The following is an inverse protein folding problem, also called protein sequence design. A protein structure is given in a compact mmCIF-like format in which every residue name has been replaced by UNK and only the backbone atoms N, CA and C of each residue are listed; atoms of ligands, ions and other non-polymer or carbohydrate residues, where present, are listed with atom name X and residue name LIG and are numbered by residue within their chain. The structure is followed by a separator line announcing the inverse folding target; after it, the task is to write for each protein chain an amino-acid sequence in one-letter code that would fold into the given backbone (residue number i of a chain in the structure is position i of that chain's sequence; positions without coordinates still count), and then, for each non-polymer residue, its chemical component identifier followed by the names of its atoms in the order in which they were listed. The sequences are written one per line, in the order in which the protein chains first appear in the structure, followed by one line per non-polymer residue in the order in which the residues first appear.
data_IF_876510844073
#
_entry.id   IF_876510844073
#
_cell.length_a   1.000
_cell.length_b   1.000
_cell.length_c   1.000
_cell.angle_alpha   90.00
_cell.angle_beta   90.00
_cell.angle_gamma   90.00
#
_symmetry.space_group_name_H-M   'P 1'
#
loop_
_entity.id
_entity.type
_entity.pdbx_description
1 polymer ?
#
# COMPACT_ATOMS: atom_id res chain seq x y z
N UNK A 1 14.96 21.51 -4.74
CA UNK A 1 15.72 19.80 -4.20
C UNK A 1 14.74 20.00 -2.68
N UNK A 2 13.70 19.36 -2.39
CA UNK A 2 13.79 19.01 -0.56
C UNK A 2 14.92 18.31 -0.18
N UNK A 3 15.02 18.86 1.25
CA UNK A 3 15.78 18.50 2.50
C UNK A 3 15.56 17.07 2.45
N UNK A 4 16.05 16.03 2.58
CA UNK A 4 15.48 14.95 3.70
C UNK A 4 16.22 15.38 4.75
N UNK A 5 14.62 15.29 6.11
CA UNK A 5 14.75 15.86 7.49
C UNK A 5 15.13 13.98 8.39
N UNK A 6 14.09 13.27 7.37
CA UNK A 6 13.91 11.96 8.78
C UNK A 6 13.73 11.18 7.84
N UNK A 7 14.26 9.84 7.92
CA UNK A 7 13.95 8.24 7.82
C UNK A 7 13.37 7.46 8.46
N UNK A 8 11.95 7.02 8.21
CA UNK A 8 11.46 5.95 9.76
C UNK A 8 10.46 4.91 9.49
N UNK A 9 10.63 4.18 10.14
CA UNK A 9 9.85 3.31 9.81
C UNK A 9 8.71 3.15 11.10
N UNK A 10 7.66 2.62 11.17
CA UNK A 10 6.11 2.57 12.01
C UNK A 10 5.80 1.07 11.96
N UNK A 11 4.63 0.82 12.63
CA UNK A 11 4.32 -0.61 13.18
C UNK A 11 3.41 0.12 11.59
N UNK A 12 2.19 0.85 11.92
CA UNK A 12 1.95 0.86 11.04
C UNK A 12 2.05 0.92 9.62
N UNK A 13 3.16 1.93 9.53
CA UNK A 13 4.05 1.71 7.99
C UNK A 13 4.28 0.56 7.20
N UNK A 14 4.82 -0.62 7.81
CA UNK A 14 4.28 -1.64 7.64
C UNK A 14 3.25 -2.57 7.44
N UNK A 15 2.40 -2.35 8.40
CA UNK A 15 1.22 -2.86 7.83
C UNK A 15 0.30 -2.28 6.72
N UNK A 16 0.36 -0.95 6.26
CA UNK A 16 0.20 -0.09 5.26
C UNK A 16 0.55 -0.68 3.85
N UNK A 17 2.10 -1.17 4.12
CA UNK A 17 2.56 -1.96 2.82
C UNK A 17 2.17 -3.90 2.60
N UNK A 18 2.05 -4.18 3.71
CA UNK A 18 1.04 -5.49 3.86
C UNK A 18 -0.11 -5.95 3.31
N UNK A 19 -1.14 -4.53 3.62
CA UNK A 19 -2.51 -4.68 3.24
C UNK A 19 -2.20 -4.27 1.27
N UNK A 20 -1.33 -3.06 0.87
CA UNK A 20 -1.11 -2.87 -0.17
C UNK A 20 -0.62 -3.85 -1.21
N UNK A 21 0.59 -4.56 -0.80
CA UNK A 21 0.94 -5.74 -1.02
C UNK A 21 -0.26 -6.99 -1.60
N UNK A 22 -1.45 -6.94 -0.66
CA UNK A 22 -2.23 -8.01 -0.73
C UNK A 22 -3.44 -7.42 -1.52
N UNK A 23 -3.49 -5.98 -1.96
CA UNK A 23 -4.36 -5.48 -3.56
C UNK A 23 -3.45 -5.52 -4.28
N UNK A 24 -2.42 -5.47 -4.41
CA UNK A 24 -1.44 -5.83 -5.78
C UNK A 24 -1.91 -7.20 -6.28
N UNK A 25 -1.87 -8.21 -5.30
CA UNK A 25 -1.95 -9.30 -5.77
C UNK A 25 -3.18 -9.80 -6.31
N UNK A 26 -4.26 -9.70 -5.55
CA UNK A 26 -5.37 -9.64 -6.02
C UNK A 26 -6.14 -8.56 -7.19
N UNK A 27 -5.32 -7.68 -7.37
CA UNK A 27 -5.74 -7.02 -8.74
C UNK A 27 -4.86 -7.74 -9.86
N UNK A 28 -4.05 -8.18 -9.98
CA UNK A 28 -2.81 -8.84 -10.70
C UNK A 28 -3.87 -10.42 -11.18
N UNK A 29 -4.51 -10.99 -9.97
CA UNK A 29 -5.05 -12.12 -10.37
C UNK A 29 -6.08 -11.52 -11.10
N UNK A 30 -7.40 -10.09 -11.10
CA UNK A 30 -8.14 -10.14 -11.77
C UNK A 30 -7.90 -9.78 -13.14
N UNK A 31 -7.05 -9.22 -13.46
CA UNK A 31 -6.41 -8.78 -14.57
C UNK A 31 -5.21 -9.60 -15.22
N UNK A 32 -5.17 -10.56 -14.98
CA UNK A 32 -4.46 -11.55 -15.74
C UNK A 32 -4.93 -12.68 -15.92
N UNK A 33 -5.82 -13.27 -15.04
CA UNK A 33 -6.54 -14.00 -14.80
C UNK A 33 -8.13 -14.01 -15.03
N UNK A 34 -8.80 -13.24 -15.18
CA UNK A 34 -10.13 -12.98 -15.31
C UNK A 34 -10.78 -13.17 -13.92
N UNK A 35 -10.44 -13.30 -12.93
CA UNK A 35 -11.05 -13.89 -11.81
C UNK A 35 -12.10 -12.74 -11.39
N UNK A 36 -13.26 -13.30 -11.20
CA UNK A 36 -14.17 -12.39 -10.47
C UNK A 36 -14.00 -12.70 -8.96
N UNK A 37 -14.23 -10.80 -8.39
CA UNK A 37 -14.65 -11.10 -6.86
C UNK A 37 -13.52 -11.52 -5.74
N UNK A 38 -12.57 -11.36 -6.26
CA UNK A 38 -10.99 -12.33 -5.38
C UNK A 38 -11.83 -11.67 -3.59
N UNK A 39 -11.67 -12.43 -2.75
CA UNK A 39 -11.44 -12.09 -1.42
C UNK A 39 -10.55 -12.37 -0.62
N UNK A 40 -10.25 -12.28 0.54
CA UNK A 40 -9.29 -12.79 1.70
C UNK A 40 -10.71 -13.11 2.40
N UNK A 41 -10.35 -14.16 3.14
CA UNK A 41 -11.22 -15.18 4.47
C UNK A 41 -11.69 -13.71 5.54
N UNK A 42 -10.20 -13.08 5.75
CA UNK A 42 -10.16 -11.81 7.27
C UNK A 42 -9.11 -10.92 6.49
N UNK A 43 -9.36 -9.88 7.12
CA UNK A 43 -7.97 -8.86 7.10
C UNK A 43 -6.87 -9.07 7.19
N UNK A 44 -6.64 -10.30 8.61
CA UNK A 44 -5.90 -10.60 9.57
C UNK A 44 -4.43 -11.54 8.50
N UNK A 45 -5.39 -12.16 7.27
CA UNK A 45 -4.58 -12.93 5.95
C UNK A 45 -3.68 -11.86 5.68
N UNK A 46 -3.61 -10.62 4.87
CA UNK A 46 -2.86 -9.97 5.04
C UNK A 46 -1.35 -9.73 5.69
N UNK A 47 -1.30 -10.27 6.60
CA UNK A 47 -0.06 -10.36 7.90
C UNK A 47 0.18 -11.96 8.00
N UNK A 48 -0.06 -12.73 7.34
CA UNK A 48 0.41 -14.41 6.73
C UNK A 48 1.71 -14.18 6.29
N UNK A 49 2.55 -15.49 6.24
CA UNK A 49 3.27 -16.05 5.31
C UNK A 49 2.94 -16.47 4.00
N UNK A 50 1.31 -16.72 3.99
CA UNK A 50 0.67 -17.00 2.79
C UNK A 50 -0.52 -16.28 2.39
N UNK A 51 -0.90 -15.73 1.24
CA UNK A 51 -1.35 -15.10 0.57
C UNK A 51 -2.36 -15.90 0.26
N UNK A 52 -3.53 -16.31 0.56
CA UNK A 52 -4.78 -16.97 0.46
C UNK A 52 -6.14 -16.02 -0.15
N UNK A 53 -6.06 -16.44 -1.66
CA UNK A 53 -7.09 -15.55 -2.41
C UNK A 53 -8.03 -16.82 -3.16
N UNK A 54 -9.31 -16.31 -2.72
CA UNK A 54 -10.03 -16.93 -2.74
C UNK A 54 -10.93 -16.51 -3.80
N UNK A 55 -11.01 -17.10 -5.09
CA UNK A 55 -11.80 -17.05 -6.28
C UNK A 55 -13.19 -17.68 -6.41
N UNK A 56 -14.06 -16.97 -7.61
CA UNK A 56 -15.26 -17.59 -7.83
C UNK A 56 -15.25 -18.69 -9.21
N UNK A 57 -14.66 -17.29 -10.08
CA UNK A 57 -14.72 -17.93 -11.72
C UNK A 57 -13.47 -17.11 -12.19
N UNK A 58 -12.88 -17.24 -12.98
CA UNK A 58 -11.51 -17.24 -13.29
C UNK A 58 -12.00 -17.45 -15.26
N UNK A 59 -11.40 -16.75 -16.25
CA UNK A 59 -11.22 -16.79 -17.31
C UNK A 59 -10.23 -17.75 -18.05
N UNK A 60 -8.98 -17.57 -17.32
CA UNK A 60 -7.95 -18.01 -17.80
C UNK A 60 -7.64 -19.58 -17.47
N UNK A 61 -7.64 -20.79 -17.88
CA UNK A 61 -7.17 -21.68 -18.00
C UNK A 61 -6.34 -22.11 -16.22
N UNK A 62 -6.02 -23.60 -16.21
CA UNK A 62 -5.17 -23.41 -14.76
C UNK A 62 -3.68 -23.45 -14.94
N UNK A 63 -3.13 -24.47 -16.07
CA UNK A 63 -2.19 -24.19 -16.63
C UNK A 63 -1.18 -22.81 -16.83
N UNK A 64 -1.73 -21.74 -16.53
CA UNK A 64 -1.26 -19.87 -16.73
C UNK A 64 -1.36 -19.71 -15.13
N UNK A 65 -1.87 -20.27 -14.29
CA UNK A 65 -1.94 -19.79 -12.77
C UNK A 65 -1.05 -19.77 -12.22
N UNK A 66 -0.13 -20.74 -12.51
CA UNK A 66 1.13 -21.06 -12.04
C UNK A 66 2.29 -20.02 -12.20
N UNK A 67 2.21 -19.83 -13.43
CA UNK A 67 3.11 -18.39 -14.11
C UNK A 67 2.60 -17.24 -13.92
N UNK A 68 1.22 -16.92 -13.66
CA UNK A 68 0.62 -15.95 -13.18
C UNK A 68 1.17 -15.39 -11.48
N UNK A 69 0.85 -16.67 -10.80
CA UNK A 69 1.08 -16.51 -9.24
C UNK A 69 2.62 -16.40 -9.12
N UNK A 70 3.55 -16.99 -9.64
CA UNK A 70 5.28 -17.15 -9.55
C UNK A 70 5.23 -15.48 -9.76
N UNK A 71 4.62 -15.05 -10.68
CA UNK A 71 4.87 -13.45 -11.24
C UNK A 71 4.05 -12.48 -10.04
N UNK A 72 3.38 -13.02 -9.28
CA UNK A 72 3.05 -12.33 -8.48
C UNK A 72 3.71 -12.14 -6.81
N UNK A 73 3.98 -13.41 -6.70
CA UNK A 73 5.30 -13.62 -6.17
C UNK A 73 6.24 -12.74 -5.68
N UNK A 74 6.74 -13.27 -7.05
CA UNK A 74 8.29 -12.38 -6.64
C UNK A 74 8.32 -10.76 -6.95
N UNK A 75 6.74 -10.76 -7.17
CA UNK A 75 6.74 -9.03 -7.05
C UNK A 75 6.31 -8.61 -5.70
N UNK A 76 5.52 -9.54 -4.75
CA UNK A 76 4.91 -8.97 -3.36
C UNK A 76 6.22 -9.32 -2.24
N UNK A 77 7.01 -10.22 -2.88
CA UNK A 77 8.11 -11.10 -1.97
C UNK A 77 7.38 -11.86 -1.10
N UNK A 78 6.46 -12.70 -1.31
CA UNK A 78 5.61 -13.59 -0.26
C UNK A 78 4.44 -14.71 -1.36
N UNK A 79 4.62 -15.87 -0.81
CA UNK A 79 3.78 -16.42 -1.29
C UNK A 79 2.35 -16.30 -1.00
N UNK A 80 1.85 -16.90 -2.21
CA UNK A 80 0.22 -16.46 -2.68
C UNK A 80 -0.50 -17.83 -3.29
N UNK A 81 -1.57 -18.25 -2.84
CA UNK A 81 -2.32 -19.73 -3.13
C UNK A 81 -3.75 -19.18 -3.61
N UNK A 82 -4.14 -19.38 -4.43
CA UNK A 82 -5.39 -19.34 -5.29
C UNK A 82 -6.28 -20.12 -4.94
N UNK A 83 -7.24 -20.25 -4.42
CA UNK A 83 -8.40 -21.26 -4.03
C UNK A 83 -9.46 -20.93 -4.65
N UNK A 84 -9.88 -22.12 -5.47
CA UNK A 84 -11.62 -21.93 -6.00
C UNK A 84 -12.41 -22.25 -4.97
N UNK A 85 -13.55 -21.24 -4.73
CA UNK A 85 -14.76 -21.76 -4.01
C UNK A 85 -15.50 -20.33 -3.58
N UNK A 86 -17.18 -21.03 -2.99
CA UNK A 86 -17.69 -19.72 -3.21
C UNK A 86 -17.41 -18.14 -2.49
N UNK A 87 -17.27 -17.44 -2.91
CA UNK A 87 -16.20 -15.62 -2.60
C UNK A 87 -17.73 -15.38 -1.63
N UNK A 88 -18.73 -15.87 -1.84
CA UNK A 88 -20.25 -15.12 -1.27
C UNK A 88 -19.38 -14.69 0.43
N UNK A 89 -18.85 -14.92 1.38
CA UNK A 89 -18.08 -14.27 2.36
C UNK A 89 -16.77 -13.88 2.59
N UNK A 90 -15.96 -12.45 2.81
CA UNK A 90 -14.65 -12.29 3.55
C UNK A 90 -14.59 -10.81 2.85
N UNK A 91 -13.16 -10.44 3.06
CA UNK A 91 -12.42 -9.37 3.00
C UNK A 91 -12.63 -8.95 1.34
N UNK A 92 -13.10 -7.76 0.64
CA UNK A 92 -12.62 -7.27 -0.53
C UNK A 92 -11.62 -6.31 -1.10
N UNK A 93 -11.35 -5.93 -2.38
CA UNK A 93 -10.75 -4.94 -2.57
C UNK A 93 -10.81 -3.37 -1.96
N UNK A 94 -12.42 -3.62 -2.21
CA UNK A 94 -12.67 -2.25 -1.17
C UNK A 94 -12.66 -1.73 -0.42
N UNK A 95 -12.77 -3.43 0.90
CA UNK A 95 -12.27 -3.22 1.94
C UNK A 95 -11.01 -2.86 2.52
N UNK A 96 -10.06 -3.58 1.48
CA UNK A 96 -8.51 -3.97 1.71
C UNK A 96 -7.97 -1.71 1.55
N UNK A 97 -8.57 -1.06 0.62
CA UNK A 97 -8.29 0.31 0.10
C UNK A 97 -8.71 1.08 1.40
N UNK A 98 -9.96 0.30 1.85
CA UNK A 98 -10.48 1.24 2.92
C UNK A 98 -9.74 0.94 4.39
N UNK A 99 -8.88 -0.36 4.58
CA UNK A 99 -7.87 -0.15 5.53
C UNK A 99 -7.29 0.20 5.32
N UNK A 100 -6.25 0.41 4.27
CA UNK A 100 -5.47 0.85 3.96
C UNK A 100 -5.07 2.65 4.59
N UNK A 101 -5.99 3.30 3.37
CA UNK A 101 -6.13 4.64 3.68
C UNK A 101 -6.31 5.11 5.13
N UNK A 102 -7.06 4.29 6.09
CA UNK A 102 -7.24 4.37 7.25
C UNK A 102 -6.06 4.42 8.43
N UNK A 103 -4.90 3.07 8.00
CA UNK A 103 -4.04 3.13 8.17
C UNK A 103 -3.21 4.16 7.92
N UNK A 104 -3.20 4.23 6.70
CA UNK A 104 -1.76 5.85 6.45
C UNK A 104 -2.20 6.87 7.18
N UNK A 105 -3.36 7.03 6.58
CA UNK A 105 -4.07 8.49 7.30
C UNK A 105 -3.67 8.76 9.19
N UNK A 106 -3.93 7.49 10.12
CA UNK A 106 -3.42 7.62 11.31
C UNK A 106 -1.99 7.78 11.34
N UNK A 107 -0.61 7.02 10.45
CA UNK A 107 0.77 7.24 10.61
C UNK A 107 0.57 9.06 10.13
N UNK A 108 0.34 8.92 9.16
CA UNK A 108 0.39 10.52 8.77
C UNK A 108 0.23 11.29 9.98
N UNK A 109 -0.94 11.47 10.37
CA UNK A 109 -1.61 12.23 11.43
C UNK A 109 -0.01 12.21 12.84
N UNK A 110 -0.07 10.83 12.59
CA UNK A 110 1.33 11.00 14.01
C UNK A 110 2.66 11.26 13.50
N UNK A 111 3.19 11.00 12.66
CA UNK A 111 4.06 12.08 12.00
C UNK A 111 4.71 12.99 11.83
N UNK A 112 3.66 13.45 11.03
CA UNK A 112 3.27 14.96 10.52
C UNK A 112 2.61 15.94 11.23
N UNK A 113 2.70 15.80 12.28
CA UNK A 113 1.44 16.81 13.44
C UNK A 113 2.65 18.23 13.50
N UNK A 114 4.21 17.44 14.03
CA UNK A 114 5.08 18.23 14.58
C UNK A 114 5.65 19.51 13.22
N UNK A 115 5.47 18.58 12.27
CA UNK A 115 5.83 19.20 11.19
C UNK A 115 4.46 20.42 10.69
N UNK A 116 3.35 19.86 10.65
CA UNK A 116 2.25 21.21 10.14
C UNK A 116 2.42 22.14 11.37
N UNK A 117 2.72 21.84 12.95
CA UNK A 117 2.96 23.05 13.42
C UNK A 117 4.30 24.04 12.97
N UNK A 118 5.41 23.49 12.83
CA UNK A 118 6.33 24.52 12.10
C UNK A 118 6.45 24.74 11.22
N UNK A 119 4.66 24.46 10.20
CA UNK A 119 5.58 24.75 8.70
C UNK A 119 4.17 26.36 8.77
N UNK A 120 3.16 26.20 10.15
CA UNK A 120 2.42 27.15 10.35
C UNK A 120 2.76 28.55 10.89
N UNK A 121 3.87 27.67 12.14
CA UNK A 121 4.69 28.93 13.19
C UNK A 121 5.77 29.84 12.44
N UNK A 122 6.75 29.06 11.52
CA UNK A 122 7.52 29.38 11.17
C UNK A 122 7.59 30.45 9.45
N UNK A 123 6.54 29.61 9.06
CA UNK A 123 6.11 30.06 7.53
C UNK A 123 7.13 29.83 6.57
N UNK A 124 6.90 30.04 5.00
CA UNK A 124 7.65 29.59 4.34
C UNK A 124 8.38 28.30 4.32
N UNK A 125 7.76 27.15 4.61
CA UNK A 125 8.47 25.79 5.08
C UNK A 125 7.22 25.10 4.39
N UNK A 126 7.48 24.36 3.26
CA UNK A 126 6.55 23.17 4.06
C UNK A 126 7.34 21.66 3.66
N UNK A 127 6.45 20.58 4.32
CA UNK A 127 7.01 19.41 4.47
C UNK A 127 6.16 18.33 3.92
N UNK A 128 6.44 17.10 2.82
CA UNK A 128 6.57 16.10 2.58
C UNK A 128 6.87 14.67 2.99
N UNK A 129 5.49 14.44 3.24
CA UNK A 129 5.90 12.54 4.14
C UNK A 129 5.63 11.26 2.35
N UNK A 130 6.72 10.74 2.26
CA UNK A 130 6.06 9.85 1.06
C UNK A 130 6.29 8.16 2.14
N UNK A 131 5.33 7.51 1.80
CA UNK A 131 5.34 6.21 2.00
C UNK A 131 5.85 5.09 1.28
N UNK A 132 7.03 4.66 1.70
CA UNK A 132 7.95 3.91 0.11
C UNK A 132 7.27 2.74 0.63
N UNK A 133 7.47 1.53 -0.49
CA UNK A 133 7.27 0.45 -0.71
C UNK A 133 8.00 -0.96 0.08
N UNK A 134 9.49 0.00 0.62
CA UNK A 134 10.33 -0.67 1.67
C UNK A 134 9.59 0.22 3.41
N UNK A 135 8.29 -0.02 3.45
CA UNK A 135 7.58 0.80 4.68
C UNK A 135 8.38 1.41 5.25
N UNK A 136 9.38 2.49 4.69
CA UNK A 136 9.80 3.29 4.94
C UNK A 136 8.99 4.98 4.70
N UNK A 137 8.74 5.28 5.74
CA UNK A 137 8.62 7.15 5.78
C UNK A 137 9.59 7.87 5.34
N UNK A 138 9.85 8.72 4.05
CA UNK A 138 10.80 9.44 3.77
C UNK A 138 10.03 10.79 4.35
N UNK A 139 10.64 12.01 4.70
CA UNK A 139 10.57 13.23 5.15
C UNK A 139 11.08 14.41 4.51
N UNK A 140 10.64 14.79 3.48
CA UNK A 140 11.18 16.11 2.80
C UNK A 140 10.78 17.55 3.37
N UNK A 141 11.58 18.45 3.83
CA UNK A 141 11.28 19.75 3.60
C UNK A 141 11.79 20.78 1.75
N UNK A 142 10.78 21.25 2.10
CA UNK A 142 11.03 22.64 0.58
C UNK A 142 10.35 24.21 1.40
N UNK A 143 10.85 24.63 0.22
CA UNK A 143 10.55 26.29 0.40
C UNK A 143 8.93 25.88 -0.12
N UNK A 144 8.17 26.50 0.76
CA UNK A 144 6.86 27.27 0.56
C UNK A 144 6.35 27.58 -1.44
N UNK A 145 5.68 26.31 -1.77
CA UNK A 145 5.57 26.37 -3.44
C UNK A 145 6.24 26.02 -4.31
N UNK A 146 7.92 25.05 -3.61
CA UNK A 146 8.65 24.80 -4.50
C UNK A 146 8.78 22.81 -3.80
N UNK A 147 7.83 22.65 -3.58
CA UNK A 147 8.38 20.80 -2.80
C UNK A 147 7.99 20.36 -4.28
N UNK A 148 8.58 19.82 -4.99
CA UNK A 148 8.83 18.92 -5.93
C UNK A 148 9.21 17.53 -5.57
N UNK A 149 7.80 16.50 -5.62
CA UNK A 149 7.93 15.48 -5.78
C UNK A 149 8.73 14.86 -6.96
N UNK A 150 10.06 14.03 -6.02
CA UNK A 150 10.49 13.06 -7.07
C UNK A 150 9.70 12.16 -7.60
N UNK A 151 9.72 11.90 -8.85
CA UNK A 151 9.10 10.57 -9.23
C UNK A 151 9.59 9.15 -8.90
N UNK A 152 9.35 8.54 -7.68
CA UNK A 152 9.81 7.76 -6.92
C UNK A 152 8.69 6.67 -7.31
N UNK A 153 9.36 5.69 -7.95
CA UNK A 153 8.85 4.48 -8.47
C UNK A 153 8.11 3.27 -7.25
N UNK A 154 8.89 3.50 -6.13
CA UNK A 154 8.22 2.96 -4.91
C UNK A 154 7.34 3.75 -3.84
N UNK A 155 6.92 4.83 -4.43
CA UNK A 155 5.86 5.60 -3.72
C UNK A 155 4.60 5.33 -3.45
N UNK A 156 3.82 4.65 -2.17
CA UNK A 156 2.57 4.28 -2.20
C UNK A 156 1.94 5.26 -1.37
N UNK A 157 2.09 6.23 -0.82
CA UNK A 157 1.47 7.17 -0.30
C UNK A 157 1.93 8.79 -0.17
N UNK A 158 1.79 9.52 -0.34
CA UNK A 158 2.24 10.96 -0.18
C UNK A 158 0.99 12.19 0.80
N UNK A 159 1.76 12.39 1.57
CA UNK A 159 0.98 13.86 2.01
C UNK A 159 1.85 14.99 1.98
N UNK A 160 1.48 16.17 2.48
CA UNK A 160 1.94 17.40 2.40
C UNK A 160 1.40 17.85 3.55
N UNK A 161 2.44 19.19 4.35
CA UNK A 161 1.47 20.47 5.07
C UNK A 161 1.53 21.76 4.35
N UNK A 162 0.47 22.49 4.11
CA UNK A 162 0.16 24.03 3.90
C UNK A 162 -0.29 24.96 5.06
N UNK A 163 0.43 25.31 4.66
CA UNK A 163 0.03 26.86 5.73
C UNK A 163 -1.04 27.61 6.17
#
# INVERSE_FOLDING_TARGET
MGRLVIERSTERSARAISIYKAIEAMEYVVEELGCLDPRLTSIGDVYRDVLEIRVSVCEEPEHIFKDVVKSIEDSIGRRVRISRGSSGYGVGLRDLYRVLSETIEQDIRDLMKPFALETAYRGGVEYMSILLYSSKWVILEGEKHKVRVPWIDEAIAIAHTHP
#
